data_IF_536207281401
#
_entry.id   IF_536207281401
#
_cell.length_a   1.000
_cell.length_b   1.000
_cell.length_c   1.000
_cell.angle_alpha   90.00
_cell.angle_beta   90.00
_cell.angle_gamma   90.00
#
_symmetry.space_group_name_H-M   'P 1'
#
loop_
_entity.id
_entity.type
_entity.pdbx_description
1 polymer ?
#
# COMPACT_ATOMS: atom_id res chain seq x y z
N UNK A 1 -12.37 -7.23 -11.07
CA UNK A 1 -13.88 -6.51 -12.41
C UNK A 1 -14.49 -7.37 -13.43
N UNK A 2 -15.75 -7.36 -13.26
CA UNK A 2 -16.64 -7.65 -14.10
C UNK A 2 -16.41 -9.72 -14.48
N UNK A 3 -17.45 -10.36 -13.89
CA UNK A 3 -17.51 -11.38 -14.52
C UNK A 3 -19.25 -11.73 -13.82
N UNK A 4 -19.59 -10.60 -12.69
CA UNK A 4 -20.93 -10.77 -12.06
C UNK A 4 -21.89 -9.76 -13.25
N UNK A 5 -21.49 -9.12 -13.89
CA UNK A 5 -21.84 -7.92 -14.60
C UNK A 5 -22.82 -7.69 -15.60
N UNK A 6 -22.06 -9.21 -16.72
CA UNK A 6 -22.80 -9.81 -17.56
C UNK A 6 -23.42 -10.77 -17.73
N UNK A 7 -24.07 -11.12 -16.53
CA UNK A 7 -24.92 -12.23 -16.59
C UNK A 7 -26.61 -11.23 -15.75
N UNK A 8 -26.06 -10.44 -14.86
CA UNK A 8 -27.36 -9.75 -14.74
C UNK A 8 -28.21 -9.04 -15.55
N UNK A 9 -27.60 -8.75 -16.48
CA UNK A 9 -28.66 -8.04 -17.89
C UNK A 9 -29.30 -9.14 -18.49
N UNK A 10 -29.08 -10.41 -18.91
CA UNK A 10 -29.68 -11.38 -19.06
C UNK A 10 -30.82 -12.20 -18.65
N UNK A 11 -30.68 -11.36 -17.21
CA UNK A 11 -31.61 -12.24 -15.69
C UNK A 11 -32.39 -10.93 -15.77
N UNK A 12 -32.35 -9.43 -16.15
CA UNK A 12 -33.44 -9.37 -16.10
C UNK A 12 -34.57 -9.44 -17.04
N UNK A 13 -34.36 -10.05 -17.93
CA UNK A 13 -35.39 -10.28 -18.91
C UNK A 13 -36.22 -11.64 -18.37
N UNK A 14 -36.09 -11.85 -17.26
CA UNK A 14 -36.99 -13.17 -16.73
C UNK A 14 -37.93 -12.91 -15.52
N UNK A 15 -39.07 -13.66 -14.98
CA UNK A 15 -39.79 -13.73 -14.28
C UNK A 15 -39.66 -12.78 -13.32
N UNK A 16 -41.07 -11.96 -12.60
CA UNK A 16 -40.41 -11.67 -11.43
C UNK A 16 -39.79 -12.21 -9.88
N UNK A 17 -40.20 -13.26 -10.09
CA UNK A 17 -39.06 -14.20 -9.25
C UNK A 17 -37.47 -13.87 -9.24
N UNK A 18 -37.32 -13.61 -10.41
CA UNK A 18 -35.66 -14.13 -11.22
C UNK A 18 -34.99 -12.34 -10.07
N UNK A 19 -36.20 -11.12 -10.95
CA UNK A 19 -36.05 -10.00 -10.20
C UNK A 19 -35.76 -9.64 -8.60
N UNK A 20 -36.66 -10.30 -8.10
CA UNK A 20 -36.40 -10.18 -6.40
C UNK A 20 -35.19 -11.32 -6.16
N UNK A 21 -34.61 -12.15 -6.57
CA UNK A 21 -33.43 -12.92 -5.78
C UNK A 21 -32.31 -11.82 -6.63
N UNK A 22 -32.36 -11.39 -7.55
CA UNK A 22 -31.09 -10.39 -7.97
C UNK A 22 -31.05 -9.05 -7.45
N UNK A 23 -32.06 -8.64 -6.85
CA UNK A 23 -32.25 -7.56 -6.07
C UNK A 23 -31.76 -8.51 -4.20
N UNK A 24 -32.05 -9.40 -4.05
CA UNK A 24 -31.60 -9.70 -3.18
C UNK A 24 -29.64 -10.07 -2.78
N UNK A 25 -29.35 -10.62 -3.81
CA UNK A 25 -28.27 -10.60 -3.99
C UNK A 25 -27.12 -9.33 -4.35
N UNK A 26 -27.55 -8.09 -5.09
CA UNK A 26 -27.19 -7.22 -4.78
C UNK A 26 -27.44 -6.71 -3.37
N UNK A 27 -28.36 -6.80 -2.82
CA UNK A 27 -28.19 -6.17 -1.00
C UNK A 27 -27.40 -7.05 -0.92
N UNK A 28 -26.94 -7.69 -0.86
CA UNK A 28 -26.15 -9.22 -0.02
C UNK A 28 -24.32 -8.43 -0.41
N UNK A 29 -24.66 -7.88 -1.71
CA UNK A 29 -23.33 -7.75 -2.11
C UNK A 29 -22.85 -5.97 -1.18
N UNK A 30 -24.06 -5.91 -0.82
CA UNK A 30 -23.24 -4.26 -0.27
C UNK A 30 -23.22 -4.70 1.29
N UNK A 31 -24.02 -4.98 1.76
CA UNK A 31 -23.76 -5.66 3.21
C UNK A 31 -21.97 -6.17 3.35
N UNK A 32 -21.94 -6.79 2.39
CA UNK A 32 -20.35 -7.58 2.26
C UNK A 32 -19.37 -6.61 2.25
N UNK A 33 -19.71 -5.66 1.37
CA UNK A 33 -18.52 -4.37 1.13
C UNK A 33 -18.61 -3.51 2.63
N UNK A 34 -19.20 -3.61 3.20
CA UNK A 34 -19.71 -2.27 4.38
C UNK A 34 -18.61 -3.68 5.35
N UNK A 35 -19.03 -5.08 6.13
CA UNK A 35 -18.62 -5.95 7.05
C UNK A 35 -16.64 -5.56 6.46
N UNK A 36 -16.37 -5.75 4.97
CA UNK A 36 -15.04 -5.60 4.85
C UNK A 36 -14.23 -4.78 4.84
N UNK A 37 -15.41 -3.39 5.03
CA UNK A 37 -14.55 -1.84 5.30
C UNK A 37 -14.36 -1.96 6.46
N UNK A 38 -15.66 -2.27 7.33
CA UNK A 38 -15.19 -2.55 8.85
C UNK A 38 -13.93 -2.93 9.10
N UNK A 39 -13.91 -3.87 9.03
CA UNK A 39 -12.62 -5.26 9.07
C UNK A 39 -11.51 -4.92 8.47
N UNK A 40 -11.49 -3.89 7.62
CA UNK A 40 -9.88 -3.42 7.27
C UNK A 40 -10.08 -2.07 8.05
N UNK A 41 -10.84 -1.40 8.65
CA UNK A 41 -10.32 0.10 9.88
C UNK A 41 -10.01 -0.95 10.80
N UNK A 42 -10.94 -2.19 11.42
CA UNK A 42 -10.11 -2.56 12.64
C UNK A 42 -8.42 -3.34 12.40
N UNK A 43 -8.47 -3.62 11.17
CA UNK A 43 -7.11 -4.35 11.10
C UNK A 43 -5.97 -3.06 10.92
N UNK A 44 -6.16 -1.61 10.75
CA UNK A 44 -5.50 -0.82 10.60
C UNK A 44 -5.58 -0.27 12.02
N UNK A 45 -6.35 0.13 12.61
CA UNK A 45 -6.44 0.24 14.28
C UNK A 45 -5.38 -0.53 15.16
N UNK A 46 -5.83 -1.98 14.53
CA UNK A 46 -4.32 -2.66 15.59
C UNK A 46 -2.96 -2.54 15.00
N UNK A 47 -3.04 -2.48 13.99
CA UNK A 47 -1.66 -2.24 13.07
C UNK A 47 -0.87 -1.03 14.06
N UNK A 48 -1.69 0.17 14.00
CA UNK A 48 -1.05 1.60 14.24
C UNK A 48 -0.87 1.18 16.01
N UNK A 49 -1.63 0.28 17.01
CA UNK A 49 -1.60 0.27 18.25
C UNK A 49 -0.35 -0.77 18.37
N UNK A 50 -0.21 -1.71 17.60
CA UNK A 50 1.18 -2.31 17.83
C UNK A 50 2.54 -1.80 16.93
N UNK A 51 2.38 -1.01 16.38
CA UNK A 51 3.18 0.01 15.73
C UNK A 51 4.15 0.89 16.78
N UNK A 52 3.07 1.33 17.36
CA UNK A 52 3.27 2.52 18.54
C UNK A 52 4.17 1.75 19.18
N UNK A 53 3.38 0.58 20.29
CA UNK A 53 4.53 -0.42 20.94
C UNK A 53 5.67 -0.99 20.32
N UNK A 54 5.65 -1.22 19.35
CA UNK A 54 7.24 -1.64 18.61
C UNK A 54 8.33 -0.44 18.72
N UNK A 55 7.92 0.94 18.25
CA UNK A 55 8.78 1.57 18.31
C UNK A 55 9.71 2.16 19.33
N UNK A 56 9.12 1.91 20.63
CA UNK A 56 10.56 2.11 22.24
C UNK A 56 11.01 0.52 21.96
N UNK A 57 10.30 -0.77 21.44
CA UNK A 57 11.34 -1.71 21.41
C UNK A 57 12.53 -1.56 20.87
N UNK A 58 12.40 -1.28 19.49
CA UNK A 58 13.49 -1.47 18.46
C UNK A 58 14.02 -0.08 18.49
N UNK A 59 13.64 1.04 19.03
CA UNK A 59 14.82 1.97 19.88
C UNK A 59 15.80 1.80 20.76
N UNK A 60 15.43 0.70 21.66
CA UNK A 60 16.03 -0.11 22.43
C UNK A 60 17.27 -1.09 22.29
N UNK A 61 16.50 -2.05 21.32
CA UNK A 61 17.62 -2.92 20.57
C UNK A 61 18.57 -2.58 19.28
N UNK A 62 17.95 -1.63 18.59
CA UNK A 62 19.09 -1.02 17.41
C UNK A 62 18.64 0.56 17.54
N UNK A 63 19.10 1.04 18.22
CA UNK A 63 19.38 2.58 18.10
C UNK A 63 19.37 2.89 16.75
N UNK A 64 20.01 2.65 15.82
CA UNK A 64 20.13 2.58 14.77
C UNK A 64 18.65 2.49 13.28
N UNK A 65 18.19 1.12 14.20
CA UNK A 65 17.00 0.63 13.54
C UNK A 65 15.67 1.69 14.14
N UNK A 66 15.66 1.87 15.11
CA UNK A 66 14.43 3.23 15.63
C UNK A 66 14.19 4.16 14.81
N UNK A 67 15.35 4.91 14.32
CA UNK A 67 15.30 6.02 13.30
C UNK A 67 14.48 5.13 12.33
N UNK A 68 14.06 3.97 11.81
CA UNK A 68 13.47 3.54 10.37
C UNK A 68 12.30 3.81 10.82
N UNK A 69 11.78 3.85 12.02
CA UNK A 69 10.28 3.44 12.72
C UNK A 69 9.35 4.44 13.27
N UNK A 70 10.27 5.79 12.49
CA UNK A 70 9.13 6.78 12.52
C UNK A 70 7.95 6.52 11.34
N UNK A 71 6.42 7.26 11.62
CA UNK A 71 5.70 7.04 10.78
C UNK A 71 6.06 7.73 9.42
N UNK A 72 7.49 8.32 9.41
CA UNK A 72 7.47 8.89 8.07
C UNK A 72 8.67 8.17 7.81
N UNK A 73 8.57 7.14 6.33
CA UNK A 73 10.18 6.48 5.74
C UNK A 73 10.89 7.64 5.39
N UNK A 74 11.64 8.36 6.36
CA UNK A 74 12.18 9.91 6.02
C UNK A 74 13.48 9.73 6.70
N UNK A 75 14.83 8.97 6.57
CA UNK A 75 15.46 8.75 7.09
C UNK A 75 16.46 9.86 6.85
N UNK A 76 17.37 10.90 7.49
CA UNK A 76 18.15 11.56 7.63
C UNK A 76 19.78 10.68 7.89
N UNK A 77 20.28 10.96 6.95
CA UNK A 77 21.58 10.28 6.66
C UNK A 77 22.56 11.55 6.65
N UNK A 78 23.49 10.80 7.71
CA UNK A 78 25.11 11.84 8.55
C UNK A 78 25.74 12.01 7.02
N UNK A 79 26.43 13.16 6.39
CA UNK A 79 27.44 13.20 5.59
C UNK A 79 28.08 11.99 5.46
N UNK A 80 28.10 11.08 4.50
CA UNK A 80 29.09 10.13 4.26
C UNK A 80 29.72 9.83 2.84
N UNK A 81 30.56 8.94 2.21
CA UNK A 81 31.78 9.16 1.59
C UNK A 81 31.02 8.26 0.26
N UNK A 82 29.66 8.04 -0.01
CA UNK A 82 29.05 7.29 -0.43
C UNK A 82 28.55 8.01 -1.46
N UNK A 83 27.04 9.10 -0.94
CA UNK A 83 26.10 9.75 -1.68
C UNK A 83 26.00 10.91 -1.05
N UNK A 84 25.65 11.72 -1.83
CA UNK A 84 25.53 13.39 -1.42
C UNK A 84 24.13 13.69 -0.34
N UNK A 85 22.91 12.84 -1.00
CA UNK A 85 21.76 12.61 -0.27
C UNK A 85 21.60 12.71 1.45
N UNK A 86 20.98 13.75 2.14
CA UNK A 86 21.21 13.81 3.16
C UNK A 86 19.97 12.98 3.77
N UNK A 87 18.69 12.29 2.84
CA UNK A 87 17.66 12.06 2.72
C UNK A 87 17.35 11.16 1.73
N UNK A 88 16.88 9.95 2.23
CA UNK A 88 16.52 8.83 0.82
C UNK A 88 14.97 8.57 1.64
N UNK A 89 14.07 8.83 0.75
CA UNK A 89 12.51 8.48 1.09
C UNK A 89 11.89 7.76 0.06
N UNK A 90 11.31 6.68 0.37
CA UNK A 90 10.71 6.01 -0.04
C UNK A 90 9.39 5.71 -0.14
N UNK A 91 8.30 6.07 -0.95
CA UNK A 91 6.71 6.47 -1.08
C UNK A 91 6.06 5.01 -1.12
N UNK A 92 5.11 4.96 -0.74
CA UNK A 92 4.30 3.66 -0.99
C UNK A 92 3.03 4.18 -0.90
N UNK A 93 2.44 3.86 -2.19
CA UNK A 93 0.94 4.97 -2.08
C UNK A 93 -0.19 3.82 -2.67
N UNK A 94 -0.79 3.26 -2.03
CA UNK A 94 -2.33 2.24 -2.18
C UNK A 94 -3.41 3.41 -3.16
N UNK A 95 -3.75 3.13 -4.64
CA UNK A 95 -4.31 3.87 -5.02
C UNK A 95 -5.87 2.97 -5.24
N UNK A 96 -7.04 3.72 -5.32
CA UNK A 96 -8.61 3.58 -5.23
C UNK A 96 -8.62 2.31 -6.18
N UNK A 97 -8.09 1.63 -7.46
CA UNK A 97 -7.71 0.77 -8.21
C UNK A 97 -7.15 -0.01 -7.80
N UNK A 98 -6.67 -0.57 -7.14
CA UNK A 98 -6.00 -1.57 -6.23
C UNK A 98 -4.75 -2.05 -6.39
N UNK A 99 -4.29 -0.80 -7.70
CA UNK A 99 -2.70 -0.33 -7.73
C UNK A 99 -1.88 0.01 -6.91
N UNK A 100 -0.69 -0.62 -6.82
CA UNK A 100 0.71 0.17 -5.99
C UNK A 100 1.31 1.12 -6.51
N UNK A 101 1.21 1.96 -6.52
CA UNK A 101 2.68 2.83 -7.03
C UNK A 101 4.11 2.97 -5.72
N UNK A 102 5.11 2.93 -6.06
CA UNK A 102 6.18 2.81 -5.59
C UNK A 102 6.96 3.72 -6.09
N UNK A 103 7.24 5.00 -5.21
CA UNK A 103 8.54 5.68 -5.40
C UNK A 103 9.59 5.88 -4.98
N UNK A 104 11.21 6.16 -5.33
CA UNK A 104 12.10 6.49 -4.12
C UNK A 104 12.82 7.78 -4.71
N UNK A 105 13.27 8.18 -3.76
CA UNK A 105 14.66 9.06 -4.28
C UNK A 105 15.80 8.19 -5.34
N UNK A 106 16.19 9.29 -6.12
CA UNK A 106 17.17 9.07 -6.99
C UNK A 106 18.54 9.77 -6.45
N UNK A 107 19.38 8.50 -5.95
CA UNK A 107 19.97 8.72 -5.41
C UNK A 107 21.63 9.29 -6.11
N UNK A 108 21.76 10.48 -5.59
CA UNK A 108 23.08 10.88 -5.82
C UNK A 108 24.88 10.44 -5.62
N UNK A 109 24.67 9.50 -6.13
CA UNK A 109 26.14 8.58 -5.53
C UNK A 109 27.54 9.64 -6.07
N UNK A 110 28.26 9.74 -4.91
CA UNK A 110 29.66 10.16 -5.15
C UNK A 110 30.56 9.48 -6.12
N UNK A 111 31.49 9.93 -7.01
CA UNK A 111 32.34 9.21 -7.71
C UNK A 111 33.18 7.91 -7.26
N UNK A 112 32.96 7.14 -8.21
CA UNK A 112 33.32 5.28 -8.20
C UNK A 112 32.66 4.65 -7.05
N UNK A 113 31.25 5.46 -6.45
CA UNK A 113 30.68 4.79 -5.59
C UNK A 113 28.89 4.09 -6.14
N UNK A 114 29.10 4.44 -7.10
CA UNK A 114 27.65 3.89 -7.64
C UNK A 114 27.93 2.42 -7.70
N UNK A 115 27.16 1.33 -7.51
CA UNK A 115 27.23 -0.18 -7.72
C UNK A 115 26.73 -0.94 -9.03
N UNK A 116 25.97 0.79 -9.45
CA UNK A 116 24.48 -0.12 -10.15
C UNK A 116 25.01 1.68 -11.66
N UNK A 117 25.39 1.23 -12.81
CA UNK A 117 25.53 2.29 -14.20
C UNK A 117 24.46 2.08 -14.67
N UNK A 118 22.94 1.65 -14.64
CA UNK A 118 21.76 1.33 -15.00
C UNK A 118 20.65 1.26 -14.51
N UNK A 119 20.07 1.69 -12.75
CA UNK A 119 19.05 1.82 -12.83
C UNK A 119 18.85 3.47 -12.20
N UNK A 120 18.14 3.86 -13.17
CA UNK A 120 17.22 4.90 -13.12
C UNK A 120 16.01 4.95 -13.57
N UNK A 121 15.66 4.11 -12.61
CA UNK A 121 14.47 3.39 -12.61
C UNK A 121 12.85 4.40 -11.98
N UNK A 122 12.39 5.16 -12.42
CA UNK A 122 11.23 4.89 -12.66
C UNK A 122 10.56 3.76 -12.22
N UNK A 123 10.76 3.15 -11.02
CA UNK A 123 9.92 2.28 -10.91
C UNK A 123 8.57 2.37 -10.79
N UNK A 124 7.79 2.50 -11.46
CA UNK A 124 6.25 1.94 -11.46
C UNK A 124 6.18 0.86 -11.83
N UNK A 125 6.82 0.32 -10.52
CA UNK A 125 6.22 -1.47 -10.98
C UNK A 125 4.70 -1.02 -10.59
N UNK A 126 4.08 -1.50 -11.51
CA UNK A 126 2.98 -2.26 -11.64
C UNK A 126 3.07 -4.05 -10.78
N UNK A 127 2.99 -3.99 -10.10
CA UNK A 127 2.75 -5.51 -9.07
C UNK A 127 1.50 -5.30 -8.85
N UNK A 128 0.80 -6.65 -10.02
CA UNK A 128 -0.76 -6.85 -9.80
C UNK A 128 -0.63 -7.82 -9.04
#
# INVERSE_FOLDING_TARGET
RYTIGLEVERTNSHSPHCRALVTRLEEIDVELKKVNEEASDKVLEIEQHYNGKRRPVYFMTHPALGDFLTDEDEKEFKPNPYFEDTKLVKTIAFCDEGTMKITGTNIKWKEGMSVDAGFSADIVTERV
#
